data_IF_866482361442
#
_entry.id   IF_866482361442
#
_cell.length_a   1.000
_cell.length_b   1.000
_cell.length_c   1.000
_cell.angle_alpha   90.00
_cell.angle_beta   90.00
_cell.angle_gamma   90.00
#
_symmetry.space_group_name_H-M   'P 1'
#
loop_
_entity.id
_entity.type
_entity.pdbx_description
1 polymer ?
#
# COMPACT_ATOMS: atom_id res chain seq x y z
N UNK A 1 27.53 -60.26 16.67
CA UNK A 1 28.88 -60.48 17.18
C UNK A 1 29.16 -60.58 15.37
N UNK A 2 30.23 -59.84 14.79
CA UNK A 2 31.05 -60.19 13.32
C UNK A 2 29.98 -59.52 12.43
N UNK A 3 30.05 -58.24 12.36
CA UNK A 3 31.43 -57.50 11.54
C UNK A 3 31.84 -57.79 10.42
N UNK A 4 31.60 -56.94 8.96
CA UNK A 4 32.32 -56.97 8.13
C UNK A 4 32.40 -55.68 7.04
N UNK A 5 32.83 -55.29 7.09
CA UNK A 5 32.96 -53.44 6.18
C UNK A 5 33.32 -54.05 4.79
N UNK A 6 32.91 -52.93 4.10
CA UNK A 6 33.43 -53.36 2.17
C UNK A 6 33.03 -51.48 1.96
N UNK A 7 34.51 -50.95 2.19
CA UNK A 7 35.01 -49.48 2.14
C UNK A 7 34.85 -49.70 0.35
N UNK A 8 34.45 -48.83 -0.42
CA UNK A 8 34.26 -48.85 -2.09
C UNK A 8 34.82 -46.95 -2.06
N UNK A 9 35.84 -46.46 -2.09
CA UNK A 9 36.13 -45.02 -2.36
C UNK A 9 35.87 -45.05 -3.44
N UNK A 10 35.75 -42.83 -3.54
CA UNK A 10 36.55 -42.21 -4.63
C UNK A 10 35.51 -41.49 -6.03
N UNK A 11 35.42 -40.38 -5.67
CA UNK A 11 36.06 -39.15 -6.27
C UNK A 11 34.69 -38.95 -7.77
N UNK A 12 34.11 -38.01 -7.71
CA UNK A 12 34.30 -36.69 -8.83
C UNK A 12 33.67 -35.56 -8.11
N UNK A 13 34.75 -34.55 -8.12
CA UNK A 13 34.37 -32.90 -7.64
C UNK A 13 33.37 -32.77 -8.12
N UNK A 14 32.67 -31.80 -7.94
CA UNK A 14 31.24 -31.07 -7.98
C UNK A 14 31.38 -29.70 -7.04
N UNK A 15 32.42 -28.93 -7.41
CA UNK A 15 31.89 -27.44 -6.90
C UNK A 15 30.85 -27.10 -7.70
N UNK A 16 29.46 -26.96 -6.83
CA UNK A 16 28.83 -26.39 -7.37
C UNK A 16 27.96 -26.01 -5.68
N UNK A 17 28.83 -23.82 -5.46
CA UNK A 17 28.65 -23.35 -4.93
C UNK A 17 27.18 -22.60 -5.14
N UNK A 18 26.11 -23.44 -4.75
CA UNK A 18 25.16 -22.50 -4.81
C UNK A 18 25.41 -21.69 -3.63
N UNK A 19 25.52 -20.27 -4.14
CA UNK A 19 25.31 -18.96 -3.80
C UNK A 19 23.59 -18.69 -3.78
N UNK A 20 23.30 -19.48 -3.29
CA UNK A 20 21.68 -19.10 -2.97
C UNK A 20 21.56 -17.52 -2.42
N UNK A 21 21.92 -16.93 -3.32
CA UNK A 21 20.91 -15.32 -3.14
C UNK A 21 19.92 -15.25 -2.37
N UNK A 22 19.86 -15.39 -1.20
CA UNK A 22 19.11 -14.79 -0.22
C UNK A 22 18.16 -13.89 -0.98
N UNK A 23 17.13 -13.92 -1.57
CA UNK A 23 16.58 -13.47 -1.98
C UNK A 23 16.08 -11.85 -1.04
N UNK A 24 16.01 -10.96 -1.90
CA UNK A 24 15.62 -9.52 -1.67
C UNK A 24 14.57 -9.81 -0.12
N UNK A 25 14.91 -9.49 1.22
CA UNK A 25 14.07 -9.06 2.13
C UNK A 25 13.11 -7.89 1.90
N UNK A 26 12.67 -7.75 1.32
CA UNK A 26 11.69 -6.49 0.92
C UNK A 26 11.08 -6.75 2.28
N UNK A 27 11.94 -5.47 3.08
CA UNK A 27 11.43 -4.89 4.36
C UNK A 27 10.17 -4.03 4.07
N UNK A 28 9.04 -4.24 3.81
CA UNK A 28 7.65 -4.13 3.69
C UNK A 28 8.12 -2.74 4.78
N UNK A 29 8.38 -1.48 4.15
CA UNK A 29 8.35 -0.34 4.99
C UNK A 29 7.06 -0.28 6.04
N UNK A 30 7.13 0.29 7.04
CA UNK A 30 6.47 0.14 8.37
C UNK A 30 5.32 0.94 7.96
N UNK A 31 5.72 2.36 7.24
CA UNK A 31 4.81 3.40 6.72
C UNK A 31 3.89 2.44 5.74
N UNK A 32 4.02 1.91 4.91
CA UNK A 32 3.42 1.09 3.76
C UNK A 32 1.99 0.18 4.97
N UNK A 33 2.05 -0.19 5.75
CA UNK A 33 1.37 -0.98 6.46
C UNK A 33 -0.03 0.09 7.20
N UNK A 34 1.26 1.44 7.88
CA UNK A 34 -0.05 2.69 8.49
C UNK A 34 -0.65 2.97 7.25
N UNK A 35 -0.01 3.47 6.38
CA UNK A 35 -0.86 4.01 5.48
C UNK A 35 -2.26 3.49 4.98
N UNK A 36 -1.79 1.60 4.58
CA UNK A 36 -3.38 1.07 4.20
C UNK A 36 -3.91 0.86 4.73
N UNK A 37 -3.85 0.77 6.21
CA UNK A 37 -4.50 1.05 7.76
C UNK A 37 -5.39 2.25 7.86
N UNK A 38 -5.05 2.93 7.47
CA UNK A 38 -5.41 4.61 7.36
C UNK A 38 -6.22 4.66 6.19
N UNK A 39 -6.18 4.19 5.06
CA UNK A 39 -7.06 3.88 3.66
C UNK A 39 -8.16 3.46 4.15
N UNK A 40 -7.94 2.30 5.11
CA UNK A 40 -9.49 1.36 5.32
C UNK A 40 -9.81 1.97 6.42
N UNK A 41 -9.80 2.70 7.52
CA UNK A 41 -10.22 3.71 8.19
C UNK A 41 -11.07 5.05 7.32
N UNK A 42 -10.10 5.66 5.98
CA UNK A 42 -10.93 6.53 5.81
C UNK A 42 -12.39 6.06 4.91
N UNK A 43 -11.89 4.83 3.82
CA UNK A 43 -12.99 4.32 3.70
C UNK A 43 -14.15 4.16 4.65
N UNK A 44 -13.93 3.47 5.80
CA UNK A 44 -15.05 3.83 7.14
C UNK A 44 -16.02 5.18 7.31
N UNK A 45 -14.87 6.26 7.53
CA UNK A 45 -15.60 7.78 7.62
C UNK A 45 -16.06 8.29 6.45
N UNK A 46 -15.57 7.55 5.74
CA UNK A 46 -16.65 8.35 3.97
C UNK A 46 -17.69 7.70 3.75
N UNK A 47 -18.24 6.45 4.37
CA UNK A 47 -19.06 5.65 4.21
C UNK A 47 -20.60 6.68 5.47
N UNK A 48 -19.81 7.08 6.60
CA UNK A 48 -20.83 7.95 7.42
C UNK A 48 -21.22 8.68 7.12
N UNK A 49 -22.62 9.24 7.50
CA UNK A 49 -23.44 10.59 7.03
C UNK A 49 -23.09 12.00 7.73
N UNK A 50 -22.35 12.52 7.57
CA UNK A 50 -22.04 14.37 8.21
C UNK A 50 -22.77 14.46 8.45
N UNK A 51 -24.24 14.24 8.68
CA UNK A 51 -24.96 15.79 9.43
C UNK A 51 -24.98 15.59 10.88
N UNK A 52 -24.55 14.17 11.32
CA UNK A 52 -24.34 14.26 12.79
C UNK A 52 -22.73 14.32 14.02
N UNK A 53 -21.81 14.55 12.66
CA UNK A 53 -20.29 14.09 13.21
C UNK A 53 -19.57 15.34 13.97
N UNK A 54 -19.40 14.72 15.82
CA UNK A 54 -19.22 15.68 16.58
C UNK A 54 -17.52 16.52 16.57
N UNK A 55 -17.15 17.51 16.86
CA UNK A 55 -16.43 18.55 16.33
C UNK A 55 -15.24 17.60 16.22
N UNK A 56 -15.27 16.61 17.44
CA UNK A 56 -14.10 16.15 17.21
C UNK A 56 -13.87 14.51 16.86
N UNK A 57 -14.92 14.21 16.01
CA UNK A 57 -15.15 13.15 14.89
C UNK A 57 -14.19 13.75 13.50
N UNK A 58 -14.99 14.99 13.26
CA UNK A 58 -14.21 15.88 12.10
C UNK A 58 -12.81 16.32 12.59
N UNK A 59 -12.22 16.36 13.13
CA UNK A 59 -10.57 16.83 13.81
C UNK A 59 -9.98 15.15 13.95
N UNK A 60 -10.75 14.33 13.88
CA UNK A 60 -9.58 12.83 13.47
C UNK A 60 -9.78 12.45 11.90
N UNK A 61 -11.01 12.89 11.27
CA UNK A 61 -10.95 12.64 9.89
C UNK A 61 -10.31 13.62 9.08
N UNK A 62 -10.13 14.77 9.51
CA UNK A 62 -8.75 15.59 9.57
C UNK A 62 -7.30 15.27 9.28
N UNK A 63 -7.28 14.87 10.59
CA UNK A 63 -5.86 14.00 10.50
C UNK A 63 -5.40 12.99 9.99
N UNK A 64 -6.56 11.82 9.73
CA UNK A 64 -6.21 10.55 8.84
C UNK A 64 -6.09 11.50 7.13
N UNK A 65 -6.35 12.12 6.79
CA UNK A 65 -6.86 12.92 5.24
C UNK A 65 -5.39 13.95 5.42
N UNK A 66 -4.67 14.40 6.16
CA UNK A 66 -3.62 15.34 6.30
C UNK A 66 -2.20 14.02 6.56
N UNK A 67 -2.43 12.76 7.17
CA UNK A 67 -1.51 12.16 6.89
C UNK A 67 -1.69 11.05 5.33
N UNK A 68 -2.66 11.00 5.03
CA UNK A 68 -2.86 10.10 4.11
C UNK A 68 -2.08 11.22 2.88
N UNK A 69 -2.66 12.16 2.76
CA UNK A 69 -2.10 13.57 1.78
C UNK A 69 -0.40 13.60 2.21
N UNK A 70 0.20 13.13 3.20
CA UNK A 70 1.59 13.23 2.88
C UNK A 70 2.13 12.15 2.69
N UNK A 71 2.17 10.62 2.78
CA UNK A 71 2.44 9.60 3.13
C UNK A 71 2.13 8.17 2.15
N UNK A 72 0.98 8.60 1.43
CA UNK A 72 -0.04 7.67 0.27
C UNK A 72 0.82 7.65 -0.79
N UNK A 73 1.79 7.91 -1.24
CA UNK A 73 2.38 8.05 -2.81
C UNK A 73 1.41 7.97 -3.99
N UNK A 74 0.60 8.83 -3.88
CA UNK A 74 -0.43 9.16 -4.58
C UNK A 74 -0.31 8.56 -5.98
N UNK A 75 -1.04 7.44 -6.50
CA UNK A 75 -1.33 7.37 -7.56
C UNK A 75 -2.42 8.16 -8.24
N UNK A 76 -2.26 9.37 -9.04
CA UNK A 76 -3.30 10.57 -9.54
C UNK A 76 -4.03 10.23 -10.63
N UNK A 77 -5.47 10.06 -10.80
CA UNK A 77 -6.06 9.86 -11.62
C UNK A 77 -6.61 11.30 -12.08
N UNK A 78 -7.32 11.87 -13.01
CA UNK A 78 -8.44 13.01 -13.64
C UNK A 78 -9.45 12.26 -14.37
N UNK A 79 -10.65 12.76 -13.86
CA UNK A 79 -11.83 12.48 -14.42
C UNK A 79 -12.61 13.39 -14.74
N UNK A 80 -13.77 13.06 -15.85
CA UNK A 80 -14.70 14.61 -16.18
C UNK A 80 -15.69 13.64 -15.71
N UNK A 81 -16.87 14.74 -15.05
CA UNK A 81 -17.81 14.68 -14.88
C UNK A 81 -18.81 15.69 -15.37
N UNK A 82 -19.54 15.14 -16.27
CA UNK A 82 -20.74 15.71 -16.72
C UNK A 82 -21.87 16.05 -15.91
N UNK A 83 -22.08 17.13 -15.11
CA UNK A 83 -23.34 17.45 -13.80
C UNK A 83 -23.71 17.99 -14.62
N UNK A 84 -24.05 19.04 -15.72
CA UNK A 84 -25.39 19.03 -16.58
C UNK A 84 -24.87 18.79 -18.14
N UNK A 85 -25.65 19.11 -19.19
CA UNK A 85 -25.04 18.86 -20.24
C UNK A 85 -24.28 19.89 -21.09
N UNK A 86 -24.32 21.35 -20.40
CA UNK A 86 -23.40 22.47 -19.99
C UNK A 86 -22.39 22.76 -18.87
N UNK A 87 -22.27 21.87 -18.00
CA UNK A 87 -21.47 22.02 -17.01
C UNK A 87 -20.80 20.62 -16.77
N UNK A 88 -19.12 20.21 -17.03
CA UNK A 88 -18.59 19.45 -16.53
C UNK A 88 -17.62 19.71 -15.52
N UNK A 89 -17.40 19.06 -14.79
CA UNK A 89 -16.23 19.37 -13.65
C UNK A 89 -15.17 18.22 -13.80
N UNK A 90 -13.86 18.76 -13.57
CA UNK A 90 -13.18 17.60 -13.77
C UNK A 90 -12.35 17.54 -12.36
N UNK A 91 -12.12 16.16 -11.92
CA UNK A 91 -11.90 15.84 -10.81
C UNK A 91 -10.60 15.02 -10.39
N UNK A 92 -9.57 15.84 -9.81
CA UNK A 92 -8.28 14.84 -10.10
C UNK A 92 -7.82 14.18 -8.10
N UNK A 93 -7.86 12.77 -8.53
CA UNK A 93 -8.16 12.15 -7.02
C UNK A 93 -6.58 11.27 -7.07
N UNK A 94 -6.28 10.91 -6.11
CA UNK A 94 -5.80 9.89 -5.56
C UNK A 94 -6.54 7.96 -6.08
N UNK A 95 -6.13 6.93 -6.44
CA UNK A 95 -6.89 5.95 -6.66
C UNK A 95 -6.88 5.51 -5.27
N UNK A 96 -5.68 5.17 -4.78
CA UNK A 96 -5.84 4.48 -3.60
C UNK A 96 -6.56 4.64 -2.08
N UNK A 97 -6.35 6.12 -2.03
CA UNK A 97 -6.52 6.80 -0.54
C UNK A 97 -8.03 7.72 -1.00
N UNK A 98 -8.09 8.17 -2.50
CA UNK A 98 -9.42 8.49 -2.61
C UNK A 98 -9.11 10.30 -2.19
N UNK A 99 -8.15 10.68 -1.97
CA UNK A 99 -7.84 12.08 -1.55
C UNK A 99 -8.19 12.74 -2.72
N UNK A 100 -9.04 14.07 -2.89
CA UNK A 100 -9.22 15.08 -4.00
C UNK A 100 -8.10 16.44 -4.13
N UNK A 101 -7.57 16.39 -5.33
CA UNK A 101 -6.37 17.39 -5.19
C UNK A 101 -7.06 18.40 -6.26
N UNK A 102 -7.08 19.57 -6.19
CA UNK A 102 -7.79 20.93 -6.99
C UNK A 102 -6.50 21.04 -7.84
N UNK A 103 -7.01 21.29 -8.76
CA UNK A 103 -6.21 21.31 -10.43
C UNK A 103 -5.97 22.75 -10.82
N UNK A 104 -7.43 23.85 -9.72
CA UNK A 104 -6.89 24.93 -9.88
C UNK A 104 -6.13 25.54 -9.67
N UNK A 105 -5.32 26.16 -11.49
CA UNK A 105 -4.15 27.24 -11.65
C UNK A 105 -5.08 28.55 -12.02
#
# INVERSE_FOLDING_TARGET
MDSEYVEINNIADHDDIVDEKMDDVDLTDDNTLEVNQLIEIKKIFDNYSTHWHSKEYNEIVEKVNKYLLQFCNHTKETDLFDITPEKSMTVCYCTRCYCVFDDSK
#
